data_IF_328518636506
#
_entry.id   IF_328518636506
#
_cell.length_a   1.000
_cell.length_b   1.000
_cell.length_c   1.000
_cell.angle_alpha   90.00
_cell.angle_beta   90.00
_cell.angle_gamma   90.00
#
_symmetry.space_group_name_H-M   'P 1'
#
loop_
_entity.id
_entity.type
_entity.pdbx_description
1 polymer ?
#
# COMPACT_ATOMS: atom_id res chain seq x y z
N UNK A 1 -10.11 11.39 -5.73
CA UNK A 1 -11.20 10.55 -6.24
C UNK A 1 -11.80 10.05 -4.41
N UNK A 2 -13.26 10.34 -5.44
CA UNK A 2 -14.29 9.75 -4.33
C UNK A 2 -13.98 8.73 -3.64
N UNK A 3 -14.25 8.14 -2.65
CA UNK A 3 -14.53 6.13 -2.55
C UNK A 3 -15.15 6.02 -2.83
N UNK A 4 -16.05 6.72 -2.42
CA UNK A 4 -17.76 5.69 -3.18
C UNK A 4 -17.68 5.35 -4.85
N UNK A 5 -17.19 6.58 -5.32
CA UNK A 5 -17.07 6.42 -6.98
C UNK A 5 -16.04 5.22 -7.47
N UNK A 6 -14.98 4.62 -7.02
CA UNK A 6 -14.28 3.65 -6.66
C UNK A 6 -14.55 2.21 -6.32
N UNK A 7 -15.47 2.18 -5.27
CA UNK A 7 -16.19 0.94 -4.66
C UNK A 7 -17.21 0.46 -5.67
N UNK A 8 -17.90 1.78 -5.90
CA UNK A 8 -18.95 1.47 -6.95
C UNK A 8 -18.66 0.68 -8.44
N UNK A 9 -17.42 1.30 -9.10
CA UNK A 9 -16.81 1.13 -10.37
C UNK A 9 -16.30 -0.83 -10.20
N UNK A 10 -15.59 -0.68 -8.93
CA UNK A 10 -15.82 -2.66 -8.69
C UNK A 10 -16.55 -3.38 -8.33
N UNK A 11 -17.66 -3.00 -7.51
CA UNK A 11 -18.65 -3.62 -7.49
C UNK A 11 -19.89 -3.93 -8.52
N UNK A 12 -20.12 -2.49 -9.34
CA UNK A 12 -21.16 -2.90 -10.73
C UNK A 12 -20.24 -3.67 -12.01
N UNK A 13 -18.84 -3.47 -11.87
CA UNK A 13 -18.24 -3.98 -13.04
C UNK A 13 -17.39 -5.02 -13.25
N UNK A 14 -16.37 -5.22 -11.76
CA UNK A 14 -15.61 -6.36 -11.31
C UNK A 14 -16.30 -7.55 -10.74
N UNK A 15 -17.52 -7.47 -9.90
CA UNK A 15 -18.00 -7.94 -9.04
C UNK A 15 -17.63 -8.54 -7.67
N UNK A 16 -15.94 -7.67 -7.60
CA UNK A 16 -15.58 -8.55 -6.58
C UNK A 16 -14.25 -7.10 -5.94
N UNK A 17 -14.45 -7.00 -4.91
CA UNK A 17 -13.39 -6.08 -4.19
C UNK A 17 -11.88 -6.38 -4.19
N UNK A 18 -11.72 -7.94 -4.22
CA UNK A 18 -10.30 -8.90 -3.97
C UNK A 18 -9.56 -8.37 -4.97
N UNK A 19 -8.32 -7.43 -4.81
CA UNK A 19 -7.29 -7.37 -5.98
C UNK A 19 -6.10 -8.16 -5.53
N UNK A 20 -5.54 -8.57 -6.58
CA UNK A 20 -4.84 -9.62 -6.43
C UNK A 20 -3.51 -8.64 -6.39
N UNK A 21 -2.88 -7.59 -7.28
CA UNK A 21 -2.16 -6.87 -7.65
C UNK A 21 -2.47 -5.57 -7.60
N UNK A 22 -1.65 -4.50 -7.16
CA UNK A 22 -1.89 -3.09 -7.23
C UNK A 22 -0.32 -2.31 -7.53
N UNK A 23 -0.14 -2.02 -8.47
CA UNK A 23 1.01 -0.75 -9.14
C UNK A 23 0.55 0.32 -8.66
N UNK A 24 1.28 1.21 -8.11
CA UNK A 24 1.37 2.51 -7.63
C UNK A 24 2.45 2.96 -8.12
N UNK A 25 2.63 3.89 -9.12
CA UNK A 25 3.66 5.33 -9.43
C UNK A 25 3.07 6.54 -9.73
N UNK A 26 2.70 7.29 -9.18
CA UNK A 26 1.83 8.38 -9.43
C UNK A 26 2.73 9.61 -8.57
N UNK A 27 3.77 9.57 -8.87
CA UNK A 27 4.77 10.84 -8.76
C UNK A 27 4.40 12.14 -7.08
N UNK A 28 4.29 10.87 -5.77
CA UNK A 28 4.46 11.45 -4.83
C UNK A 28 2.94 11.55 -4.18
N UNK A 29 1.78 11.06 -4.68
CA UNK A 29 0.42 10.81 -4.36
C UNK A 29 0.59 9.02 -3.54
N UNK A 30 1.40 8.55 -3.77
CA UNK A 30 1.56 6.81 -3.19
C UNK A 30 0.83 6.87 -1.74
N UNK A 31 1.58 8.11 -1.19
CA UNK A 31 1.64 7.64 0.51
C UNK A 31 -0.58 8.18 0.67
N UNK A 32 -1.08 8.88 -0.19
CA UNK A 32 -2.28 9.10 0.38
C UNK A 32 -3.04 7.92 -0.31
N UNK A 33 -2.74 7.01 -1.29
CA UNK A 33 -3.41 5.98 -1.45
C UNK A 33 -3.04 4.66 -0.27
N UNK A 34 -1.93 4.90 0.17
CA UNK A 34 -1.49 3.49 0.78
C UNK A 34 -1.89 3.42 2.17
N UNK A 35 -2.62 5.01 2.91
CA UNK A 35 -2.77 5.36 3.65
C UNK A 35 -4.32 4.98 3.58
N UNK A 36 -5.28 4.58 2.93
CA UNK A 36 -6.57 4.65 2.58
C UNK A 36 -7.11 3.18 3.26
N UNK A 37 -5.80 2.01 2.50
CA UNK A 37 -5.73 0.91 2.76
C UNK A 37 -5.44 0.09 4.34
N UNK A 38 -5.12 0.58 5.03
CA UNK A 38 -4.52 0.56 6.23
C UNK A 38 -5.72 0.85 7.69
N UNK A 39 -5.92 0.66 8.48
CA UNK A 39 -6.66 1.02 9.32
C UNK A 39 -8.07 1.57 9.04
N UNK A 40 -8.05 2.86 9.82
CA UNK A 40 -8.93 3.61 9.74
C UNK A 40 -9.38 4.05 8.10
N UNK A 41 -8.60 4.23 7.12
CA UNK A 41 -8.37 4.11 5.76
C UNK A 41 -9.79 3.77 5.16
N UNK A 42 -10.42 5.02 3.79
CA UNK A 42 -11.53 4.36 3.24
C UNK A 42 -11.91 3.12 2.51
N UNK A 43 -10.62 3.14 2.18
CA UNK A 43 -10.73 1.25 1.08
C UNK A 43 -10.48 0.54 2.08
N UNK A 44 -9.59 0.56 3.70
CA UNK A 44 -9.94 -0.76 4.50
C UNK A 44 -11.42 -0.83 5.03
N UNK A 45 -12.24 0.14 5.25
CA UNK A 45 -13.30 0.19 5.62
C UNK A 45 -14.27 -0.51 4.58
N UNK A 46 -14.01 -0.03 3.50
CA UNK A 46 -15.17 -0.35 2.54
C UNK A 46 -14.85 -1.82 1.86
N UNK A 47 -13.76 -2.83 2.61
CA UNK A 47 -13.69 -4.09 2.47
C UNK A 47 -12.77 -4.32 1.29
N UNK A 48 -11.71 -3.28 0.40
CA UNK A 48 -11.16 -3.61 -0.39
C UNK A 48 -9.93 -4.28 0.05
N UNK A 49 -9.83 -5.32 -0.61
CA UNK A 49 -8.60 -6.48 -0.01
C UNK A 49 -7.39 -6.00 -1.39
N UNK A 50 -6.49 -5.97 -1.38
CA UNK A 50 -5.28 -6.21 -2.21
C UNK A 50 -4.29 -6.88 -1.22
N UNK A 51 -3.55 -8.08 -2.15
CA UNK A 51 -2.96 -9.27 -1.80
C UNK A 51 -1.48 -8.74 -1.85
N UNK A 52 -1.30 -7.93 -3.04
CA UNK A 52 0.78 -7.41 -3.22
C UNK A 52 0.55 -5.93 -3.82
N UNK A 53 1.18 -5.00 -3.08
CA UNK A 53 1.20 -4.19 -3.79
C UNK A 53 2.55 -3.50 -4.17
N UNK A 54 3.16 -2.99 -5.11
CA UNK A 54 3.69 -2.70 -6.01
C UNK A 54 4.15 -0.96 -6.12
N UNK A 55 5.31 -0.33 -4.93
CA UNK A 55 4.98 1.52 -4.51
C UNK A 55 6.07 1.51 -4.86
N UNK A 56 6.03 2.63 -5.48
CA UNK A 56 7.52 3.85 -6.14
C UNK A 56 7.22 5.10 -5.36
N UNK A 57 7.78 5.22 -3.94
CA UNK A 57 7.38 6.16 -3.15
C UNK A 57 8.37 7.31 -3.72
N UNK A 58 7.78 8.53 -4.08
CA UNK A 58 8.57 9.50 -4.64
C UNK A 58 8.79 10.59 -3.75
N UNK A 59 9.23 11.29 -4.17
CA UNK A 59 9.22 12.55 -2.68
C UNK A 59 7.77 13.25 -2.75
N UNK A 60 7.10 13.27 -1.61
CA UNK A 60 5.87 13.99 -1.42
C UNK A 60 5.10 15.34 -2.01
N UNK A 61 4.67 15.22 -3.14
CA UNK A 61 3.83 16.09 -3.42
C UNK A 61 2.43 17.27 -2.67
N UNK A 62 2.58 16.81 -1.14
CA UNK A 62 1.58 17.41 -0.61
C UNK A 62 1.59 19.14 -0.44
N UNK A 63 1.31 20.22 -0.97
CA UNK A 63 1.16 21.34 -0.65
C UNK A 63 0.85 21.90 0.67
N UNK A 64 0.09 21.18 1.23
CA UNK A 64 -0.94 21.79 2.09
C UNK A 64 -0.95 20.42 3.76
N UNK A 65 -0.11 19.52 3.49
CA UNK A 65 -0.11 19.08 4.63
C UNK A 65 0.17 19.72 6.00
N UNK A 66 -0.39 20.19 6.99
CA UNK A 66 0.14 20.74 8.17
C UNK A 66 0.93 19.78 8.95
N UNK A 67 2.00 19.02 8.25
CA UNK A 67 2.93 18.86 9.28
C UNK A 67 4.50 18.57 8.27
N UNK A 68 5.47 19.73 8.43
CA UNK A 68 6.64 20.05 7.93
C UNK A 68 6.84 19.12 6.78
N UNK A 69 7.07 19.78 5.25
CA UNK A 69 7.28 19.10 4.46
C UNK A 69 8.92 17.99 4.51
N UNK A 70 9.77 18.09 5.79
CA UNK A 70 10.98 17.99 6.10
C UNK A 70 10.61 16.42 6.56
N UNK A 71 9.72 15.83 7.17
CA UNK A 71 8.93 14.88 8.08
C UNK A 71 8.75 13.59 6.96
N UNK A 72 8.25 13.54 5.88
CA UNK A 72 8.38 12.85 4.93
C UNK A 72 8.70 11.57 4.62
N UNK A 73 9.96 11.47 5.17
CA UNK A 73 10.94 10.56 4.62
C UNK A 73 10.34 9.15 4.26
N UNK A 74 10.66 8.39 2.79
CA UNK A 74 9.90 7.32 2.39
C UNK A 74 10.15 6.20 3.44
N UNK A 75 11.01 5.99 4.26
CA UNK A 75 11.71 5.08 5.47
C UNK A 75 10.49 5.32 6.15
N UNK A 76 10.95 6.58 6.76
CA UNK A 76 9.58 7.05 7.72
C UNK A 76 8.03 6.57 7.84
N UNK A 77 7.79 6.95 6.71
CA UNK A 77 6.16 6.53 5.66
C UNK A 77 6.57 4.71 5.85
N UNK A 78 7.53 3.86 5.52
CA UNK A 78 6.84 2.57 5.85
C UNK A 78 6.88 2.10 6.67
N UNK A 79 7.82 2.72 8.03
CA UNK A 79 7.48 2.36 9.46
C UNK A 79 6.41 2.70 9.84
N UNK A 80 5.94 3.60 9.72
CA UNK A 80 4.57 4.21 10.36
C UNK A 80 3.17 3.25 9.45
N UNK A 81 3.08 2.96 8.08
CA UNK A 81 2.72 2.33 7.51
C UNK A 81 3.00 0.52 7.67
N UNK A 82 3.41 0.42 8.34
CA UNK A 82 3.51 -1.06 8.97
C UNK A 82 3.68 -1.61 10.37
N UNK A 83 3.17 0.11 11.35
CA UNK A 83 2.39 -0.04 12.75
C UNK A 83 1.59 -1.51 12.67
N UNK A 84 0.88 -1.63 14.30
CA UNK A 84 0.43 -3.00 14.29
C UNK A 84 -0.97 -2.57 13.56
N UNK A 85 -1.97 -1.87 12.94
CA UNK A 85 -2.95 -2.07 12.24
C UNK A 85 -2.63 -2.40 10.69
N UNK A 86 -1.70 -2.34 10.44
CA UNK A 86 -1.21 -2.96 8.80
C UNK A 86 -1.59 -4.20 8.48
N UNK A 87 -1.97 -4.77 7.86
CA UNK A 87 -1.99 -6.43 7.26
C UNK A 87 -0.79 -6.39 6.47
N UNK A 88 -0.26 -5.80 6.03
CA UNK A 88 1.07 -5.45 5.24
C UNK A 88 2.56 -5.79 5.63
N UNK A 89 3.25 -6.72 5.53
CA UNK A 89 4.96 -6.64 5.33
C UNK A 89 5.23 -6.41 4.07
N UNK A 90 6.81 -5.23 4.19
CA UNK A 90 7.45 -5.35 3.03
C UNK A 90 8.50 -6.40 2.92
N UNK A 91 8.21 -7.47 1.49
CA UNK A 91 9.33 -8.43 1.32
C UNK A 91 10.44 -7.36 0.44
N UNK A 92 10.21 -6.50 -0.35
CA UNK A 92 11.55 -5.56 -0.92
C UNK A 92 11.37 -4.48 -0.74
N UNK A 93 12.27 -3.73 -0.38
CA UNK A 93 12.71 -2.14 0.21
C UNK A 93 13.94 -1.91 -0.95
N UNK A 94 13.83 -1.06 -1.81
CA UNK A 94 14.98 -0.92 -2.75
C UNK A 94 14.98 0.62 -2.75
N UNK A 95 16.05 1.42 -2.44
CA UNK A 95 16.33 2.38 -2.44
C UNK A 95 16.74 2.92 -4.35
N UNK A 96 16.11 4.17 -4.90
CA UNK A 96 16.87 4.51 -5.76
C UNK A 96 18.38 5.41 -5.94
N UNK A 97 19.68 5.05 -6.15
CA UNK A 97 20.78 5.19 -5.25
C UNK A 97 21.03 7.00 -6.30
N UNK A 98 19.88 7.29 -7.54
CA UNK A 98 20.05 8.28 -8.46
C UNK A 98 18.90 9.61 -8.26
N UNK A 99 17.52 8.86 -7.58
CA UNK A 99 16.94 9.44 -7.31
C UNK A 99 15.78 9.38 -5.72
N UNK A 100 15.87 10.55 -4.97
CA UNK A 100 14.74 10.43 -3.97
C UNK A 100 13.87 9.34 -3.73
N UNK A 101 13.53 8.58 -4.57
CA UNK A 101 12.62 7.30 -4.46
C UNK A 101 12.86 6.13 -4.00
N UNK A 102 12.21 5.38 -3.29
CA UNK A 102 11.93 4.03 -2.94
C UNK A 102 10.58 3.52 -3.72
N UNK A 103 11.63 1.95 -3.91
CA UNK A 103 10.46 1.49 -4.63
C UNK A 103 10.42 0.13 -3.19
N UNK A 104 9.04 -0.15 -3.20
CA UNK A 104 8.45 -1.39 -2.17
C UNK A 104 7.56 -2.08 -2.16
N UNK A 105 8.23 -3.51 -2.18
CA UNK A 105 6.85 -4.70 -2.39
C UNK A 105 6.08 -4.49 -0.81
N UNK A 106 4.99 -4.54 -0.79
CA UNK A 106 4.17 -4.97 0.36
C UNK A 106 3.24 -6.22 -0.15
N UNK A 107 3.01 -7.08 0.85
CA UNK A 107 2.16 -8.34 0.90
C UNK A 107 1.48 -8.56 1.89
N UNK A 108 0.19 -8.50 2.25
CA UNK A 108 -0.99 -8.89 2.69
C UNK A 108 -1.08 -9.66 3.29
N UNK A 109 -0.47 -10.37 5.14
CA UNK A 109 -0.74 -11.69 5.30
C UNK A 109 -1.44 -12.16 6.33
N UNK A 110 -2.60 -11.18 6.17
CA UNK A 110 -3.62 -11.40 7.50
C UNK A 110 -4.49 -12.15 6.60
N UNK A 111 -4.79 -11.61 5.47
CA UNK A 111 -6.23 -12.48 4.27
C UNK A 111 -5.58 -13.69 3.86
N UNK A 112 -6.47 -14.66 3.94
CA UNK A 112 -6.01 -16.13 4.23
C UNK A 112 -5.76 -16.44 2.57
N UNK A 113 -6.70 -15.63 1.76
CA UNK A 113 -6.51 -16.40 0.24
C UNK A 113 -5.19 -15.11 -0.38
N UNK A 114 -5.01 -13.80 0.15
CA UNK A 114 -3.73 -13.66 -0.30
C UNK A 114 -2.85 -14.50 0.33
N UNK A 115 -3.01 -14.58 1.14
CA UNK A 115 -1.83 -16.17 2.07
C UNK A 115 -0.98 -17.22 1.28
N UNK A 116 -2.62 -17.88 0.89
CA UNK A 116 -2.56 -18.64 -0.49
C UNK A 116 -2.09 -18.65 -1.67
N UNK A 117 -2.31 -17.25 -2.45
CA UNK A 117 -1.77 -16.49 -3.57
C UNK A 117 -0.31 -16.69 -3.75
N UNK A 118 0.12 -16.28 -2.72
CA UNK A 118 1.80 -16.43 -2.62
C UNK A 118 2.57 -17.22 -2.10
N UNK A 119 1.29 -18.17 -1.34
CA UNK A 119 2.54 -19.44 -1.00
C UNK A 119 3.45 -18.36 0.27
N UNK A 120 2.70 -18.02 1.14
CA UNK A 120 3.39 -16.96 1.96
C UNK A 120 3.89 -18.00 3.40
N UNK A 121 3.70 -18.88 3.74
CA UNK A 121 4.13 -20.53 4.44
C UNK A 121 5.57 -20.45 3.74
N UNK A 122 5.98 -20.48 2.75
CA UNK A 122 7.03 -21.35 1.80
C UNK A 122 8.44 -19.95 1.92
N UNK A 123 7.85 -18.71 2.51
CA UNK A 123 9.15 -17.78 2.42
C UNK A 123 9.41 -17.66 3.88
N UNK A 124 8.51 -18.35 4.78
CA UNK A 124 8.98 -18.00 6.29
C UNK A 124 9.15 -19.71 6.87
N UNK A 125 9.20 -20.66 5.64
CA UNK A 125 10.25 -21.94 6.40
C UNK A 125 11.27 -21.89 5.71
N UNK A 126 11.54 -21.10 4.89
CA UNK A 126 13.31 -21.69 4.40
C UNK A 126 14.43 -20.71 4.84
N UNK A 127 13.86 -19.81 6.01
CA UNK A 127 14.58 -18.93 6.92
C UNK A 127 14.52 -19.76 8.32
#
# INVERSE_FOLDING_TARGET
MKVLKFTKTLDDFIGSRFIHYLKIDIEGFEYGILRELIGDGEFAKAGIVICQIDAELHNPKFPNAHRSIKQLNPVRFVLDFLDKSSPYIPISNVPYLKHPHQKVTFINIVNSECREAFNIESYFSRN
#
